data_IF_375473572477
#
_entry.id   IF_375473572477
#
_cell.length_a   1.000
_cell.length_b   1.000
_cell.length_c   1.000
_cell.angle_alpha   90.00
_cell.angle_beta   90.00
_cell.angle_gamma   90.00
#
_symmetry.space_group_name_H-M   'P 1'
#
loop_
_entity.id
_entity.type
_entity.pdbx_description
1 polymer ?
#
# COMPACT_ATOMS: atom_id res chain seq x y z
N UNK A 1 -25.23 -5.39 -25.62
CA UNK A 1 -24.41 -5.85 -24.02
C UNK A 1 -23.57 -5.09 -23.86
N UNK A 2 -22.30 -4.41 -24.28
CA UNK A 2 -21.00 -3.78 -23.76
C UNK A 2 -20.79 -2.66 -24.06
N UNK A 3 -22.39 -2.13 -24.87
CA UNK A 3 -22.63 -0.40 -24.70
C UNK A 3 -23.03 -0.06 -23.39
N UNK A 4 -24.15 -0.78 -22.55
CA UNK A 4 -24.91 -0.83 -21.62
C UNK A 4 -23.50 -1.00 -20.04
N UNK A 5 -22.74 -1.91 -20.37
CA UNK A 5 -22.13 -1.75 -19.00
C UNK A 5 -20.57 -0.75 -19.41
N UNK A 6 -20.50 0.22 -20.26
CA UNK A 6 -19.50 0.93 -20.57
C UNK A 6 -19.90 2.28 -19.79
N UNK A 7 -21.61 2.10 -20.64
CA UNK A 7 -22.32 3.43 -19.82
C UNK A 7 -22.47 3.36 -18.46
N UNK A 8 -22.33 2.40 -17.70
CA UNK A 8 -22.25 2.60 -16.00
C UNK A 8 -21.57 2.44 -15.47
N UNK A 9 -20.42 2.06 -16.37
CA UNK A 9 -18.89 1.89 -15.62
C UNK A 9 -18.21 3.49 -15.47
N UNK A 10 -18.51 4.05 -16.70
CA UNK A 10 -17.81 5.56 -17.10
C UNK A 10 -17.65 6.37 -15.76
N UNK A 11 -19.37 6.77 -15.42
CA UNK A 11 -19.60 7.85 -14.72
C UNK A 11 -18.71 7.05 -12.60
N UNK A 12 -19.03 5.70 -13.08
CA UNK A 12 -18.42 5.55 -11.35
C UNK A 12 -16.95 5.42 -11.48
N UNK A 13 -16.27 5.16 -12.49
CA UNK A 13 -14.77 5.20 -12.54
C UNK A 13 -14.41 7.12 -12.62
N UNK A 14 -15.76 7.86 -13.38
CA UNK A 14 -15.27 9.13 -12.60
C UNK A 14 -15.62 9.91 -11.06
N UNK A 15 -16.50 8.62 -10.80
CA UNK A 15 -16.82 9.37 -8.99
C UNK A 15 -15.18 8.95 -8.33
N UNK A 16 -14.86 8.02 -9.13
CA UNK A 16 -13.53 7.26 -8.12
C UNK A 16 -12.42 8.33 -8.34
N UNK A 17 -12.44 8.85 -9.48
CA UNK A 17 -11.32 10.05 -9.94
C UNK A 17 -11.45 11.70 -9.63
N UNK A 18 -12.91 11.90 -9.09
CA UNK A 18 -12.57 13.57 -8.31
C UNK A 18 -11.65 13.27 -7.04
N UNK A 19 -10.69 14.27 -6.81
CA UNK A 19 -9.95 14.51 -5.85
C UNK A 19 -10.78 14.45 -4.92
N UNK A 20 -11.45 13.36 -4.02
CA UNK A 20 -11.84 13.41 -2.33
C UNK A 20 -10.27 14.23 -1.81
N UNK A 21 -10.50 15.45 -1.70
CA UNK A 21 -9.74 16.34 -0.77
C UNK A 21 -9.50 15.22 0.81
N UNK A 22 -9.06 14.38 0.95
CA UNK A 22 -8.87 13.49 2.31
C UNK A 22 -7.77 14.37 2.79
N UNK A 23 -7.89 15.38 3.67
CA UNK A 23 -7.32 15.66 4.73
C UNK A 23 -7.07 14.43 5.20
N UNK A 24 -6.33 13.59 5.37
CA UNK A 24 -5.85 12.68 6.56
C UNK A 24 -5.38 13.26 7.54
N UNK A 25 -6.71 14.07 8.26
CA UNK A 25 -6.34 14.59 9.75
C UNK A 25 -5.79 13.26 10.54
N UNK A 26 -4.37 13.05 11.12
CA UNK A 26 -3.93 12.21 11.68
C UNK A 26 -4.99 12.06 12.82
N UNK A 27 -5.13 10.69 12.92
CA UNK A 27 -6.29 10.36 13.87
C UNK A 27 -5.66 10.10 15.19
N UNK A 28 -5.99 11.52 16.18
CA UNK A 28 -5.52 10.99 17.41
C UNK A 28 -6.32 9.98 18.42
N UNK A 29 -5.88 8.86 18.28
CA UNK A 29 -6.36 7.90 19.25
C UNK A 29 -6.78 7.90 20.92
N UNK A 30 -5.90 8.94 21.24
CA UNK A 30 -5.65 8.74 22.85
C UNK A 30 -4.86 8.05 23.72
N UNK A 31 -4.11 7.01 22.69
CA UNK A 31 -3.56 5.88 22.65
C UNK A 31 -2.31 6.08 22.97
N UNK A 32 -2.10 7.39 22.50
CA UNK A 32 -0.47 7.39 21.95
C UNK A 32 0.23 7.25 20.70
N UNK A 33 1.48 8.01 20.55
CA UNK A 33 1.90 8.11 18.90
C UNK A 33 1.80 6.33 17.84
N UNK A 34 2.65 5.50 18.68
CA UNK A 34 2.06 4.33 18.30
C UNK A 34 0.69 3.78 17.55
N UNK A 35 -0.43 4.36 18.54
CA UNK A 35 -1.67 3.29 18.16
C UNK A 35 -2.02 4.47 16.87
N UNK A 36 -1.35 5.47 16.83
CA UNK A 36 -1.74 6.83 16.20
C UNK A 36 -1.44 6.56 14.56
N UNK A 37 -0.01 5.96 14.57
CA UNK A 37 0.50 5.30 13.72
C UNK A 37 -0.24 4.08 13.03
N UNK A 38 -0.89 3.39 13.78
CA UNK A 38 -1.67 2.01 13.30
C UNK A 38 -2.90 2.47 12.72
N UNK A 39 -3.34 3.43 13.60
CA UNK A 39 -4.86 4.04 12.99
C UNK A 39 -4.55 4.85 11.47
N UNK A 40 -3.54 5.43 11.51
CA UNK A 40 -2.88 6.14 10.27
C UNK A 40 -3.00 5.16 9.22
N UNK A 41 -2.13 4.22 9.38
CA UNK A 41 -1.93 3.57 8.04
C UNK A 41 -3.24 2.33 7.69
N UNK A 42 -4.46 2.00 8.82
CA UNK A 42 -5.10 1.54 8.54
C UNK A 42 -6.15 2.10 7.87
N UNK A 43 -6.36 3.54 8.41
CA UNK A 43 -7.21 4.56 7.52
C UNK A 43 -6.97 5.71 6.52
N UNK A 44 -5.77 4.72 5.90
CA UNK A 44 -5.18 6.13 4.69
C UNK A 44 -5.38 4.88 3.79
N UNK A 45 -6.70 5.34 2.28
CA UNK A 45 -6.34 3.88 1.42
C UNK A 45 -4.98 4.03 0.25
N UNK A 46 -4.59 5.75 0.69
CA UNK A 46 -3.51 5.91 -0.54
C UNK A 46 -2.14 4.92 -0.16
N UNK A 47 -2.19 4.69 1.20
CA UNK A 47 -0.98 3.49 1.44
C UNK A 47 -1.47 2.46 1.83
N UNK A 48 -2.42 2.28 2.14
CA UNK A 48 -2.91 0.46 2.53
C UNK A 48 -3.43 -0.69 1.28
N UNK A 49 -3.47 0.09 -0.21
CA UNK A 49 -3.97 -0.02 -1.34
C UNK A 49 -3.23 -0.40 -1.88
N UNK A 50 -1.54 0.55 -2.18
CA UNK A 50 -0.94 -0.14 -2.81
C UNK A 50 0.08 -1.41 -1.80
N UNK A 51 0.40 -0.67 -0.85
CA UNK A 51 1.12 -2.33 -0.05
C UNK A 51 -0.17 -3.49 -0.30
N UNK A 52 -1.55 -3.61 -0.18
CA UNK A 52 -2.12 -4.61 -0.56
C UNK A 52 -1.93 -5.11 -1.85
N UNK A 53 -1.98 -4.39 -3.05
CA UNK A 53 -1.71 -4.71 -3.81
C UNK A 53 -0.53 -5.27 -4.62
N UNK A 54 0.82 -4.48 -3.65
CA UNK A 54 1.88 -5.46 -4.08
C UNK A 54 2.26 -6.64 -3.48
N UNK A 55 1.07 -6.91 -2.26
CA UNK A 55 1.12 -8.01 -1.44
C UNK A 55 0.63 -9.11 -2.08
N UNK A 56 -0.65 -9.04 -2.94
CA UNK A 56 -1.35 -9.75 -3.81
C UNK A 56 -0.33 -10.34 -4.61
N UNK A 57 0.32 -9.00 -4.84
CA UNK A 57 1.32 -9.05 -7.10
C UNK A 57 2.07 -10.49 -6.09
N UNK A 58 3.08 -10.01 -5.08
CA UNK A 58 3.78 -10.93 -4.80
C UNK A 58 3.83 -12.44 -3.92
N UNK A 59 2.37 -12.61 -3.70
CA UNK A 59 1.60 -14.39 -3.30
C UNK A 59 1.54 -14.03 -4.76
N UNK A 60 0.66 -13.66 -6.00
CA UNK A 60 0.71 -14.91 -7.08
C UNK A 60 1.93 -15.47 -7.72
N UNK A 61 3.16 -14.09 -7.35
CA UNK A 61 4.48 -15.35 -7.71
C UNK A 61 4.69 -16.47 -6.87
N UNK A 62 4.15 -16.75 -5.74
CA UNK A 62 4.44 -17.85 -4.51
C UNK A 62 5.14 -17.35 -3.44
N UNK A 63 5.48 -18.05 -2.84
CA UNK A 63 5.85 -18.12 -1.24
C UNK A 63 7.13 -17.17 -1.60
N UNK A 64 8.48 -17.61 -2.53
CA UNK A 64 9.59 -17.06 -2.63
C UNK A 64 9.46 -15.28 -2.49
N UNK A 65 8.51 -15.15 -3.45
CA UNK A 65 8.27 -13.65 -3.68
C UNK A 65 7.29 -13.35 -2.84
N UNK A 66 6.45 -13.64 -2.21
CA UNK A 66 5.66 -13.62 -1.17
C UNK A 66 6.87 -13.06 0.31
N UNK A 67 7.86 -13.65 0.40
CA UNK A 67 8.43 -13.62 1.88
C UNK A 67 9.59 -12.62 1.34
N UNK A 68 10.45 -12.47 -0.30
CA UNK A 68 10.87 -11.01 -0.06
C UNK A 68 10.00 -9.90 -0.12
N UNK A 69 8.78 -9.93 -0.51
CA UNK A 69 8.52 -8.88 -0.20
C UNK A 69 7.73 -8.22 1.22
N UNK A 70 7.77 -9.20 1.81
CA UNK A 70 7.56 -9.06 3.42
C UNK A 70 8.65 -8.10 4.54
N UNK A 71 9.47 -8.78 3.47
CA UNK A 71 10.80 -8.07 3.75
C UNK A 71 11.12 -6.79 3.07
N UNK A 72 11.39 -6.35 2.04
CA UNK A 72 11.19 -5.44 1.75
C UNK A 72 10.66 -4.32 1.86
N UNK A 73 9.25 -4.51 1.57
CA UNK A 73 7.77 -3.80 1.89
C UNK A 73 7.99 -3.02 2.90
N UNK A 74 8.20 -3.17 4.32
CA UNK A 74 8.23 -2.90 5.57
C UNK A 74 9.50 -2.29 5.69
N UNK A 75 10.80 -3.11 5.12
CA UNK A 75 12.42 -2.06 5.52
C UNK A 75 12.17 -1.09 4.64
N UNK A 76 12.34 -1.25 3.46
CA UNK A 76 12.37 0.05 2.35
C UNK A 76 11.35 1.03 3.26
N UNK A 77 9.77 0.83 3.33
CA UNK A 77 9.06 1.94 4.19
C UNK A 77 9.56 2.57 5.42
N UNK A 78 10.51 1.60 6.27
CA UNK A 78 10.97 2.20 7.42
C UNK A 78 12.41 3.09 7.16
N UNK A 79 13.06 2.75 6.05
CA UNK A 79 14.17 3.51 5.69
C UNK A 79 13.75 4.83 5.03
N UNK A 80 12.72 4.72 4.24
CA UNK A 80 11.69 5.68 3.62
C UNK A 80 11.39 7.02 4.86
N UNK A 81 11.02 6.07 5.99
CA UNK A 81 10.14 7.08 6.66
C UNK A 81 11.29 8.20 7.47
N UNK A 82 12.63 6.88 8.12
CA UNK A 82 13.24 7.85 8.41
C UNK A 82 14.30 8.92 7.70
N UNK A 83 14.06 8.71 6.64
CA UNK A 83 14.44 10.07 5.39
C UNK A 83 13.31 10.71 6.04
N UNK A 84 12.30 10.54 5.65
CA UNK A 84 11.48 11.88 5.67
C UNK A 84 11.21 12.37 7.43
N UNK A 85 11.28 11.43 8.13
CA UNK A 85 11.36 12.34 9.54
C UNK A 85 12.64 13.35 9.49
N UNK A 86 13.47 12.58 9.21
CA UNK A 86 14.84 13.63 8.91
C UNK A 86 14.77 14.91 8.51
N UNK A 87 13.99 14.70 6.87
CA UNK A 87 13.78 15.75 6.27
C UNK A 87 12.54 15.88 5.93
N UNK A 88 11.74 16.50 6.66
CA UNK A 88 10.27 16.84 6.24
C UNK A 88 9.68 17.43 5.26
N UNK A 89 10.36 17.19 4.16
CA UNK A 89 10.26 18.32 3.22
C UNK A 89 8.68 18.65 2.11
N UNK A 90 8.55 16.90 1.90
CA UNK A 90 7.12 17.03 1.33
C UNK A 90 6.54 15.81 2.16
N UNK A 91 5.01 16.18 2.84
CA UNK A 91 4.38 15.28 3.18
C UNK A 91 3.39 14.48 2.54
N UNK A 92 3.18 14.98 1.56
CA UNK A 92 1.41 14.43 0.50
C UNK A 92 1.87 14.26 -0.46
N UNK A 93 1.43 13.58 -1.38
CA UNK A 93 1.71 13.60 -3.16
C UNK A 93 0.85 12.59 -3.56
N UNK A 94 -0.50 13.17 -3.62
CA UNK A 94 -1.56 12.20 -4.28
C UNK A 94 -1.46 11.89 -5.61
N UNK A 95 -0.89 12.47 -6.47
CA UNK A 95 -0.84 12.00 -8.20
C UNK A 95 0.25 10.78 -8.06
N UNK A 96 1.15 10.70 -6.84
CA UNK A 96 2.65 9.74 -7.09
C UNK A 96 1.94 8.63 -6.64
N UNK A 97 1.08 8.67 -5.38
CA UNK A 97 0.18 7.48 -4.27
C UNK A 97 -0.96 7.12 -5.08
N UNK A 98 -1.42 8.07 -5.89
CA UNK A 98 -2.49 7.22 -6.89
C UNK A 98 -1.97 6.19 -7.96
N UNK A 99 -1.13 6.97 -8.80
CA UNK A 99 -0.03 6.20 -9.94
C UNK A 99 0.32 5.03 -9.15
N UNK A 100 0.79 4.77 -8.25
CA UNK A 100 1.44 3.83 -7.81
C UNK A 100 0.50 2.80 -7.37
N UNK A 101 -1.06 3.13 -6.70
CA UNK A 101 -1.62 2.29 -6.50
C UNK A 101 -2.49 1.63 -7.69
N UNK A 102 -2.96 2.57 -8.87
CA UNK A 102 -3.05 2.34 -10.27
C UNK A 102 -2.18 1.37 -11.14
N UNK A 103 -1.08 1.32 -11.17
CA UNK A 103 -0.05 0.35 -11.48
C UNK A 103 0.17 -0.86 -11.24
N UNK A 104 0.11 -1.07 -9.46
CA UNK A 104 0.05 -2.13 -9.00
C UNK A 104 -1.18 -2.70 -9.20
N UNK A 105 -2.16 -1.99 -9.11
CA UNK A 105 -3.35 -2.71 -9.05
C UNK A 105 -3.48 -3.28 -10.83
N UNK A 106 -3.23 -2.73 -11.54
CA UNK A 106 -3.02 -2.90 -12.62
C UNK A 106 -2.18 -4.34 -13.01
N UNK A 107 -1.00 -4.05 -12.26
CA UNK A 107 -0.09 -5.58 -12.43
C UNK A 107 -0.86 -6.58 -11.94
N UNK A 108 -1.53 -6.30 -10.86
CA UNK A 108 -2.40 -7.71 -10.28
C UNK A 108 -3.47 -8.24 -11.21
N UNK A 109 -4.55 -7.33 -11.46
CA UNK A 109 -5.35 -7.90 -12.62
C UNK A 109 -4.96 -8.16 -13.73
N UNK A 110 -4.06 -7.51 -14.34
CA UNK A 110 -3.59 -8.55 -15.53
C UNK A 110 -2.58 -9.74 -15.15
N UNK A 111 -2.31 -9.96 -13.75
CA UNK A 111 -1.80 -11.25 -13.69
C UNK A 111 -0.19 -11.38 -14.27
N UNK A 112 0.39 -10.20 -14.17
CA UNK A 112 1.47 -9.82 -15.05
C UNK A 112 2.83 -11.13 -14.66
N UNK A 113 3.48 -11.10 -15.19
CA UNK A 113 4.42 -12.21 -15.59
C UNK A 113 5.73 -11.60 -15.05
N UNK A 114 6.09 -11.03 -13.83
CA UNK A 114 6.87 -10.55 -13.49
C UNK A 114 7.74 -11.52 -12.76
N UNK A 115 9.39 -11.35 -13.32
CA UNK A 115 10.51 -12.56 -11.94
C UNK A 115 10.47 -11.44 -11.07
N UNK A 116 10.75 -12.78 -9.92
CA UNK A 116 11.01 -11.71 -8.08
C UNK A 116 11.69 -10.95 -8.01
N UNK A 117 12.31 -10.62 -8.72
CA UNK A 117 13.67 -9.52 -8.89
C UNK A 117 12.57 -8.16 -9.04
N UNK A 118 11.91 -8.21 -9.86
CA UNK A 118 11.19 -6.93 -10.13
C UNK A 118 10.07 -6.76 -9.38
N UNK A 119 9.53 -7.33 -8.47
CA UNK A 119 8.34 -7.71 -7.41
C UNK A 119 9.46 -6.97 -6.38
N UNK A 120 10.42 -7.49 -6.18
CA UNK A 120 11.34 -7.09 -4.82
C UNK A 120 11.51 -5.63 -5.08
N UNK A 121 12.23 -5.30 -6.34
CA UNK A 121 12.61 -4.04 -6.65
C UNK A 121 11.38 -2.89 -6.48
N UNK A 122 9.98 -3.07 -6.80
CA UNK A 122 8.84 -2.22 -6.80
C UNK A 122 8.65 -2.08 -5.46
N UNK A 123 9.11 -3.32 -4.58
CA UNK A 123 8.22 -3.36 -3.40
C UNK A 123 9.29 -2.30 -2.18
N UNK A 124 10.88 -2.40 -2.63
CA UNK A 124 11.63 -1.34 -2.44
C UNK A 124 11.77 -0.16 -2.68
N UNK A 125 10.96 0.16 -3.91
CA UNK A 125 10.50 1.55 -4.83
C UNK A 125 9.25 2.31 -4.16
N UNK A 126 8.48 1.65 -3.92
CA UNK A 126 6.96 1.89 -3.11
C UNK A 126 6.97 2.10 -1.62
N UNK A 127 7.86 1.06 -0.84
CA UNK A 127 8.42 1.25 0.49
C UNK A 127 9.37 3.10 1.04
N UNK A 128 9.97 2.91 0.10
CA UNK A 128 10.89 4.20 -0.11
C UNK A 128 10.39 5.13 0.04
N UNK A 129 8.93 5.48 -0.92
CA UNK A 129 8.48 6.57 -1.49
C UNK A 129 7.75 6.77 -0.47
N UNK A 130 6.74 5.63 -0.16
CA UNK A 130 5.54 5.83 0.79
C UNK A 130 6.10 6.28 2.19
N UNK A 131 7.20 5.57 2.63
CA UNK A 131 7.86 5.91 3.69
C UNK A 131 7.93 6.97 4.12
N UNK A 132 8.72 7.74 2.99
CA UNK A 132 9.32 9.09 2.96
C UNK A 132 8.12 10.00 3.49
N UNK A 133 6.65 9.83 2.81
CA UNK A 133 5.90 10.63 2.67
C UNK A 133 5.30 10.47 4.27
N UNK A 134 5.03 9.11 4.74
CA UNK A 134 3.78 8.81 6.17
C UNK A 134 5.22 9.40 7.56
N UNK A 135 6.94 9.13 7.06
CA UNK A 135 7.99 9.80 8.22
C UNK A 135 7.55 11.03 7.50
N UNK A 136 7.70 12.32 6.48
CA UNK A 136 7.31 13.07 7.07
C UNK A 136 6.30 13.61 7.41
N UNK A 137 4.93 13.09 7.09
CA UNK A 137 3.95 13.29 7.83
C UNK A 137 3.82 13.00 9.55
N UNK A 138 4.29 11.83 10.01
CA UNK A 138 5.08 11.51 11.53
C UNK A 138 5.54 13.03 12.28
N UNK A 139 6.26 13.52 11.10
CA UNK A 139 7.28 14.58 11.57
C UNK A 139 6.68 15.64 12.55
N UNK A 140 5.69 16.29 10.64
CA UNK A 140 4.76 17.44 11.21
C UNK A 140 3.71 16.82 12.16
N UNK A 141 3.08 15.85 12.52
CA UNK A 141 2.52 15.65 13.63
C UNK A 141 2.70 15.93 15.09
N UNK A 142 3.84 15.82 15.16
CA UNK A 142 4.75 15.61 16.16
C UNK A 142 5.22 13.83 16.90
N UNK A 143 4.36 13.11 16.02
CA UNK A 143 4.29 11.51 15.91
C UNK A 143 5.75 10.50 16.72
N UNK A 144 6.86 11.38 15.27
CA UNK A 144 7.89 10.67 15.65
C UNK A 144 8.15 9.47 15.47
N UNK A 145 9.15 9.15 15.95
CA UNK A 145 9.79 7.29 15.62
C UNK A 145 8.97 6.21 15.52
N UNK A 146 8.07 7.10 17.11
CA UNK A 146 6.92 6.09 17.56
C UNK A 146 5.74 5.69 16.06
N UNK A 147 5.39 6.71 15.97
CA UNK A 147 4.12 6.44 14.85
C UNK A 147 4.79 6.00 13.79
N UNK A 148 6.12 6.09 13.15
CA UNK A 148 6.05 5.27 11.92
C UNK A 148 6.31 3.65 12.74
N UNK A 149 6.74 3.68 13.51
CA UNK A 149 6.80 1.84 14.16
C UNK A 149 5.51 1.42 14.06
N UNK A 150 4.49 2.50 14.42
CA UNK A 150 3.03 2.17 14.31
C UNK A 150 3.38 1.78 13.16
N UNK A 151 3.01 2.43 11.96
CA UNK A 151 2.85 2.01 10.68
C UNK A 151 3.79 0.77 10.38
N UNK A 152 5.32 0.74 10.50
CA UNK A 152 5.34 -0.21 9.91
C UNK A 152 5.20 -1.52 10.34
N UNK A 153 4.75 -1.38 11.44
CA UNK A 153 4.35 -3.06 12.05
C UNK A 153 3.24 -3.29 11.61
N UNK A 154 1.99 -2.56 10.83
CA UNK A 154 0.62 -2.85 10.42
C UNK A 154 0.82 -2.81 9.20
N UNK A 155 1.93 -2.04 8.31
CA UNK A 155 2.29 -2.93 6.75
C UNK A 155 2.96 -4.37 6.97
N UNK A 156 3.53 -4.31 7.81
CA UNK A 156 4.33 -5.84 7.84
C UNK A 156 3.30 -6.73 8.12
N UNK A 157 2.28 -6.67 9.19
CA UNK A 157 1.10 -7.36 9.51
C UNK A 157 -0.18 -7.87 8.58
N UNK A 158 -0.57 -6.71 7.53
CA UNK A 158 -1.21 -6.43 6.42
C UNK A 158 -0.43 -7.42 5.25
N UNK A 159 0.45 -6.90 5.08
CA UNK A 159 1.68 -7.56 3.84
C UNK A 159 1.51 -9.23 4.34
N UNK A 160 2.07 -9.57 5.31
CA UNK A 160 2.04 -10.93 5.95
C UNK A 160 0.71 -11.93 5.65
N UNK A 161 -0.22 -10.91 5.98
CA UNK A 161 -1.64 -11.64 5.59
C UNK A 161 -1.90 -12.04 4.12
N UNK A 162 -1.90 -10.27 3.66
CA UNK A 162 -2.44 -10.82 2.33
C UNK A 162 -2.00 -11.81 1.46
N UNK A 163 -0.27 -11.65 1.50
CA UNK A 163 0.42 -12.37 0.90
C UNK A 163 0.23 -13.95 1.16
N UNK A 164 -0.02 -14.14 2.11
CA UNK A 164 -0.28 -16.02 2.82
C UNK A 164 -1.51 -16.13 2.36
N UNK A 165 -2.90 -15.20 2.08
CA UNK A 165 -4.13 -15.72 1.54
C UNK A 165 -4.27 -15.98 0.09
N UNK A 166 -2.96 -15.36 -1.12
CA UNK A 166 -2.87 -15.53 -2.00
C UNK A 166 -1.93 -16.90 -2.21
N UNK A 167 -1.01 -17.09 -0.85
CA UNK A 167 -0.56 -18.77 -1.12
C UNK A 167 -0.74 -19.73 -0.95
N UNK A 168 -1.82 -19.42 0.02
CA UNK A 168 -2.21 -20.40 0.66
C UNK A 168 -3.31 -21.33 0.25
N UNK A 169 -3.94 -21.04 -0.90
CA UNK A 169 -5.33 -21.48 -0.98
C UNK A 169 -4.61 -23.27 -1.85
N UNK A 170 -4.57 -24.52 -1.29
CA UNK A 170 -5.24 -25.08 -2.14
C UNK A 170 -6.67 -25.46 -2.57
N UNK A 171 -6.87 -24.08 -3.14
CA UNK A 171 -8.51 -24.20 -4.09
C UNK A 171 -8.45 -23.10 -5.06
N UNK A 172 -8.78 -23.27 -6.08
CA UNK A 172 -8.63 -22.06 -7.66
C UNK A 172 -9.25 -21.04 -6.61
N UNK A 173 -10.09 -21.01 -6.13
CA UNK A 173 -11.12 -19.54 -5.81
C UNK A 173 -10.72 -18.52 -5.39
N UNK A 174 -9.05 -18.60 -4.40
CA UNK A 174 -8.68 -17.42 -3.83
C UNK A 174 -8.07 -16.79 -5.13
N UNK A 175 -7.27 -17.15 -6.44
CA UNK A 175 -6.68 -16.62 -7.37
C UNK A 175 -7.77 -15.94 -8.06
N UNK A 176 -8.71 -16.37 -8.10
CA UNK A 176 -9.97 -15.73 -8.88
C UNK A 176 -10.95 -14.49 -8.60
N UNK A 177 -10.72 -14.52 -7.09
CA UNK A 177 -11.41 -13.51 -6.37
C UNK A 177 -10.56 -12.34 -5.81
N UNK A 178 -8.80 -12.54 -6.22
CA UNK A 178 -8.16 -11.45 -6.04
C UNK A 178 -8.03 -10.69 -7.67
N UNK A 179 -8.59 -11.98 -9.01
CA UNK A 179 -8.37 -11.14 -10.26
C UNK A 179 -9.77 -10.53 -10.46
N UNK A 180 -10.82 -10.81 -9.74
CA UNK A 180 -12.37 -10.31 -9.91
C UNK A 180 -12.36 -9.11 -8.71
N UNK A 181 -11.36 -8.80 -8.21
CA UNK A 181 -12.23 -7.43 -7.38
C UNK A 181 -11.26 -6.24 -7.39
#
# INVERSE_FOLDING_TARGET
>A
MRRAILRQVLPLAGLLLLPATSHAHLVNTGLGPFYDGVSHFALTPEDLLPALALALLAGQKGSRTGRLALFALPGAWLLGGIAGLAFPTISSAPALTTVSFLALGGLVAADARLRPEWVTALAALVGLLHGYLNGAAMAQAKLGALGLVGIVSTLFGVVALAAALVVAPRVPWGRIAVRGA
#
